data_IF_973060652942
#
_entry.id   IF_973060652942
#
_cell.length_a   1.000
_cell.length_b   1.000
_cell.length_c   1.000
_cell.angle_alpha   90.00
_cell.angle_beta   90.00
_cell.angle_gamma   90.00
#
_symmetry.space_group_name_H-M   'P 1'
#
loop_
_entity.id
_entity.type
_entity.pdbx_description
1 polymer ?
#
# COMPACT_ATOMS: atom_id res chain seq x y z
N UNK A 1 13.76 -16.08 29.39
CA UNK A 1 13.32 -15.25 27.94
C UNK A 1 12.93 -13.64 28.05
N UNK A 2 14.23 -12.74 28.43
CA UNK A 2 14.14 -11.39 28.31
C UNK A 2 14.99 -10.50 27.39
N UNK A 3 14.78 -10.73 26.64
CA UNK A 3 16.08 -9.43 25.19
C UNK A 3 14.92 -10.34 24.05
N UNK A 4 13.81 -10.32 23.90
CA UNK A 4 12.94 -10.32 22.44
C UNK A 4 13.27 -8.78 21.84
N UNK A 5 13.77 -8.93 20.94
CA UNK A 5 13.78 -7.34 19.94
C UNK A 5 12.34 -6.84 19.87
N UNK A 6 12.06 -5.77 20.21
CA UNK A 6 10.91 -4.83 19.85
C UNK A 6 10.44 -4.65 18.65
N UNK A 7 9.82 -4.89 17.82
CA UNK A 7 8.92 -4.63 16.57
C UNK A 7 8.93 -3.33 16.09
N UNK A 8 8.31 -2.53 17.34
CA UNK A 8 7.48 -1.03 17.14
C UNK A 8 8.49 -0.07 16.55
N UNK A 9 9.58 -0.14 16.77
CA UNK A 9 10.57 0.35 16.07
C UNK A 9 10.76 0.59 14.60
N UNK A 10 11.07 -0.63 14.16
CA UNK A 10 11.19 -1.55 13.22
C UNK A 10 9.71 -0.87 12.01
N UNK A 11 8.92 -1.48 12.62
CA UNK A 11 7.32 -1.31 11.70
C UNK A 11 7.11 0.60 11.82
N UNK A 12 7.61 0.74 12.93
CA UNK A 12 7.42 2.79 12.77
C UNK A 12 8.43 3.31 11.42
N UNK A 13 9.52 2.99 11.95
CA UNK A 13 10.65 3.63 10.80
C UNK A 13 9.94 3.33 9.48
N UNK A 14 9.91 2.08 9.09
CA UNK A 14 9.82 1.32 7.93
C UNK A 14 8.68 1.34 7.34
N UNK A 15 7.60 1.80 7.54
CA UNK A 15 5.84 1.70 7.29
C UNK A 15 5.82 3.73 7.25
N UNK A 16 6.65 4.14 7.78
CA UNK A 16 6.68 5.89 7.50
C UNK A 16 7.53 6.08 6.64
N UNK A 17 8.64 5.19 6.18
CA UNK A 17 9.37 4.95 5.01
C UNK A 17 8.67 4.70 3.75
N UNK A 18 8.29 4.21 4.01
CA UNK A 18 7.09 3.45 2.58
C UNK A 18 5.94 4.25 2.44
N UNK A 19 5.09 5.10 3.41
CA UNK A 19 4.55 5.69 3.20
C UNK A 19 4.81 7.38 2.57
N UNK A 20 5.66 7.39 3.30
CA UNK A 20 6.18 8.46 2.29
C UNK A 20 6.67 8.89 1.02
N UNK A 21 7.45 7.53 0.77
CA UNK A 21 7.97 7.33 -0.40
C UNK A 21 6.26 7.09 -1.42
N UNK A 22 5.74 6.92 -1.14
CA UNK A 22 4.32 6.88 -1.78
C UNK A 22 3.86 7.88 -2.34
N UNK A 23 3.69 9.20 -1.01
CA UNK A 23 3.46 10.39 -1.12
C UNK A 23 3.62 11.28 -1.95
N UNK A 24 5.24 11.09 -2.41
CA UNK A 24 6.18 12.08 -3.03
C UNK A 24 5.70 11.39 -4.33
N UNK A 25 6.14 9.98 -4.63
CA UNK A 25 5.53 9.96 -5.66
C UNK A 25 4.33 10.38 -6.55
N UNK A 26 3.53 10.44 -5.89
CA UNK A 26 2.26 10.71 -5.86
C UNK A 26 2.45 12.56 -6.10
N UNK A 27 2.73 12.79 -5.43
CA UNK A 27 2.75 14.69 -5.55
C UNK A 27 4.04 14.79 -7.31
N UNK A 28 4.73 14.20 -7.28
CA UNK A 28 5.98 14.42 -8.46
C UNK A 28 4.80 13.89 -9.83
N UNK A 29 3.91 12.87 -9.76
CA UNK A 29 2.66 12.60 -10.53
C UNK A 29 1.86 14.23 -10.89
N UNK A 30 1.40 14.54 -10.31
CA UNK A 30 0.44 15.49 -9.96
C UNK A 30 1.24 16.48 -10.49
N UNK A 31 2.44 17.61 -9.73
CA UNK A 31 3.45 18.49 -10.06
C UNK A 31 3.55 18.37 -11.51
N UNK A 32 4.11 17.28 -12.12
CA UNK A 32 4.06 17.27 -13.53
C UNK A 32 3.16 17.31 -14.43
N UNK A 33 1.61 17.81 -13.95
CA UNK A 33 0.69 17.28 -14.75
C UNK A 33 -0.06 15.98 -15.04
N UNK A 34 0.47 15.00 -14.68
CA UNK A 34 0.86 13.62 -15.22
C UNK A 34 -0.59 12.70 -14.71
N UNK A 35 -1.63 13.33 -13.85
CA UNK A 35 -2.57 12.81 -12.90
C UNK A 35 -3.29 11.63 -13.95
N UNK A 36 -3.04 11.66 -15.13
CA UNK A 36 -4.26 11.01 -16.24
C UNK A 36 -3.58 10.61 -17.21
N UNK A 37 -1.92 10.51 -16.92
CA UNK A 37 -1.47 9.93 -17.65
C UNK A 37 -1.04 8.36 -17.75
N UNK A 38 -1.36 7.45 -18.52
CA UNK A 38 -1.90 6.05 -18.47
C UNK A 38 0.05 5.40 -17.78
N UNK A 39 0.85 6.37 -18.78
CA UNK A 39 2.35 5.45 -18.24
C UNK A 39 2.89 5.78 -16.94
N UNK A 40 2.56 7.27 -16.46
CA UNK A 40 2.15 7.72 -14.72
C UNK A 40 1.77 6.84 -14.17
N UNK A 41 0.45 6.51 -14.19
CA UNK A 41 -0.56 5.65 -13.72
C UNK A 41 0.28 4.24 -13.29
N UNK A 42 0.98 3.38 -14.56
CA UNK A 42 1.79 2.15 -14.55
C UNK A 42 2.98 2.47 -14.08
N UNK A 43 3.76 3.39 -14.01
CA UNK A 43 4.84 3.49 -13.46
C UNK A 43 4.90 3.54 -11.19
N UNK A 44 3.84 4.59 -11.16
CA UNK A 44 3.14 4.84 -10.13
C UNK A 44 2.70 2.80 -9.20
N UNK A 45 2.15 2.51 -10.06
CA UNK A 45 1.77 0.99 -9.88
C UNK A 45 3.00 0.18 -9.27
N UNK A 46 3.77 0.06 -10.50
CA UNK A 46 5.63 -0.35 -10.23
C UNK A 46 6.31 0.11 -8.63
N UNK A 47 6.20 0.69 -9.07
CA UNK A 47 7.02 2.04 -7.65
C UNK A 47 6.39 1.40 -6.06
N UNK A 48 4.90 1.63 -6.52
CA UNK A 48 4.60 1.22 -4.94
C UNK A 48 4.57 -0.18 -4.63
N UNK A 49 4.21 -1.04 -5.77
CA UNK A 49 4.46 -2.77 -5.71
C UNK A 49 6.19 -2.79 -5.22
N UNK A 50 6.72 -2.38 -5.77
CA UNK A 50 8.46 -2.89 -5.38
C UNK A 50 8.89 -1.90 -3.79
N UNK A 51 8.48 -1.10 -4.18
CA UNK A 51 8.83 -0.35 -2.70
C UNK A 51 7.79 -1.29 -1.50
N UNK A 52 6.65 -1.52 -1.32
CA UNK A 52 6.40 -2.43 -0.35
C UNK A 52 7.33 -3.81 -0.09
N UNK A 53 7.52 -4.43 -1.44
CA UNK A 53 8.41 -5.36 -1.18
C UNK A 53 9.54 -5.50 -0.50
N UNK A 54 10.35 -4.14 -1.04
CA UNK A 54 11.74 -3.72 -0.80
C UNK A 54 11.78 -3.34 0.67
N UNK A 55 10.48 -2.72 1.20
CA UNK A 55 10.51 -2.05 2.59
C UNK A 55 10.41 -3.08 3.61
N UNK A 56 8.99 -4.25 2.78
CA UNK A 56 8.98 -5.34 4.06
C UNK A 56 10.07 -5.93 4.47
N UNK A 57 10.85 -6.50 2.91
CA UNK A 57 11.92 -7.77 3.00
C UNK A 57 13.15 -6.74 4.26
N UNK A 58 13.13 -5.14 3.47
CA UNK A 58 14.69 -5.08 4.65
C UNK A 58 14.02 -4.82 6.00
N UNK A 59 12.76 -4.64 6.45
CA UNK A 59 12.08 -4.66 7.59
C UNK A 59 12.25 -5.64 8.38
N UNK A 60 11.90 -6.77 8.21
CA UNK A 60 12.12 -8.03 8.31
C UNK A 60 13.86 -8.85 8.62
N UNK A 61 14.77 -8.55 7.69
CA UNK A 61 16.16 -8.77 7.52
C UNK A 61 16.73 -7.65 8.77
N UNK A 62 16.21 -6.36 8.86
CA UNK A 62 16.34 -5.45 10.31
C UNK A 62 16.14 -6.24 11.43
N UNK A 63 14.82 -7.00 11.60
CA UNK A 63 14.05 -7.14 12.63
C UNK A 63 15.64 -8.74 13.20
N UNK A 64 15.63 -9.85 12.13
CA UNK A 64 16.47 -10.63 12.25
C UNK A 64 18.05 -10.45 12.52
N UNK A 65 18.28 -9.43 12.21
CA UNK A 65 19.73 -8.72 12.58
C UNK A 65 19.92 -8.21 14.07
N UNK A 66 18.88 -7.10 14.10
CA UNK A 66 18.40 -7.13 15.83
C UNK A 66 18.86 -8.10 16.96
N UNK A 67 17.50 -8.91 15.91
CA UNK A 67 17.09 -10.40 17.32
C UNK A 67 18.54 -11.33 16.88
N UNK A 68 19.50 -10.76 17.24
CA UNK A 68 20.77 -12.40 16.85
C UNK A 68 20.98 -12.99 15.98
N UNK A 69 20.31 -12.82 14.66
CA UNK A 69 20.08 -13.24 13.52
C UNK A 69 19.28 -14.44 13.58
N UNK A 70 18.37 -14.84 14.70
CA UNK A 70 17.46 -14.98 14.61
C UNK A 70 15.97 -15.28 14.31
N UNK A 71 14.76 -15.69 13.64
CA UNK A 71 13.45 -14.57 13.48
C UNK A 71 12.51 -15.78 13.20
N UNK A 72 11.53 -15.76 13.72
CA UNK A 72 10.18 -17.15 13.76
C UNK A 72 9.22 -16.31 12.40
N UNK A 73 8.91 -17.43 12.09
CA UNK A 73 7.93 -17.26 10.93
C UNK A 73 6.60 -15.98 11.59
N UNK A 74 5.96 -15.92 12.79
CA UNK A 74 5.35 -14.95 13.19
C UNK A 74 5.87 -13.77 13.63
N UNK A 75 7.25 -14.06 13.57
CA UNK A 75 7.84 -12.77 13.76
C UNK A 75 7.97 -11.49 12.60
N UNK A 76 7.96 -12.70 11.68
CA UNK A 76 8.54 -11.86 10.18
C UNK A 76 6.74 -10.89 9.60
N UNK A 77 5.94 -12.42 10.04
CA UNK A 77 4.14 -11.56 9.38
C UNK A 77 4.26 -10.08 10.15
N UNK A 78 4.65 -10.33 11.63
CA UNK A 78 3.89 -9.41 12.42
C UNK A 78 4.84 -7.52 12.35
N UNK A 79 5.68 -8.19 11.84
CA UNK A 79 6.59 -6.71 11.05
C UNK A 79 6.44 -6.48 9.14
N UNK A 80 6.10 -7.09 8.92
CA UNK A 80 5.71 -6.86 7.77
C UNK A 80 3.65 -6.81 7.32
N UNK A 81 3.20 -6.80 8.06
CA UNK A 81 1.90 -6.88 8.23
C UNK A 81 1.91 -4.82 9.21
N UNK A 82 2.62 -4.91 9.83
CA UNK A 82 2.75 -3.79 10.65
C UNK A 82 3.11 -2.76 9.65
N UNK A 83 4.04 -2.88 8.62
CA UNK A 83 5.00 -1.52 8.17
C UNK A 83 3.63 -1.55 6.60
N UNK A 84 3.12 -2.62 6.29
CA UNK A 84 2.07 -2.15 5.23
C UNK A 84 0.77 -1.43 5.79
N UNK A 85 0.45 -1.76 7.07
CA UNK A 85 -0.69 -1.45 7.76
C UNK A 85 -0.51 0.16 7.82
N UNK A 86 0.71 0.42 8.47
CA UNK A 86 1.26 1.65 9.40
C UNK A 86 1.47 2.68 8.17
N UNK A 87 2.38 2.02 6.66
CA UNK A 87 2.37 3.13 5.82
C UNK A 87 0.77 3.30 4.34
N UNK A 88 -0.12 2.01 4.94
CA UNK A 88 -1.46 2.46 3.91
C UNK A 88 -2.34 3.71 4.82
N UNK A 89 -1.87 3.74 6.21
CA UNK A 89 -2.51 4.36 6.90
C UNK A 89 -2.05 5.91 6.52
N UNK A 90 -0.71 5.96 6.67
CA UNK A 90 -0.12 7.53 5.81
C UNK A 90 -0.61 7.90 4.73
N UNK A 91 -0.64 7.20 3.51
CA UNK A 91 -0.86 6.73 2.48
C UNK A 91 -2.68 7.42 2.63
N UNK A 92 -3.11 7.29 3.13
CA UNK A 92 -4.88 7.51 3.22
C UNK A 92 -4.88 8.83 3.91
N UNK A 93 -4.55 9.49 5.08
CA UNK A 93 -4.10 10.45 4.92
C UNK A 93 -3.76 11.40 4.34
N UNK A 94 -2.85 11.20 3.35
CA UNK A 94 -2.62 11.79 2.33
C UNK A 94 -3.42 12.01 1.53
N UNK A 95 -4.22 10.95 1.06
CA UNK A 95 -5.29 11.01 -0.11
C UNK A 95 -6.33 11.61 0.24
N UNK A 96 -6.86 11.91 1.90
CA UNK A 96 -7.86 12.53 2.36
C UNK A 96 -7.51 13.93 1.61
N UNK A 97 -5.89 14.52 2.60
CA UNK A 97 -5.22 15.72 1.99
C UNK A 97 -5.43 16.22 0.49
N UNK A 98 -5.34 15.14 -0.15
CA UNK A 98 -5.04 15.67 -1.69
C UNK A 98 -6.98 16.11 -2.32
N UNK A 99 -7.63 15.02 -2.25
CA UNK A 99 -8.86 14.88 -2.74
C UNK A 99 -9.63 16.30 -2.16
N UNK A 100 -9.23 17.16 -0.94
CA UNK A 100 -10.20 18.11 -0.34
C UNK A 100 -9.30 19.38 -0.12
N UNK A 101 -8.12 19.23 -0.06
CA UNK A 101 -7.58 20.69 0.06
C UNK A 101 -6.47 21.04 -1.49
N UNK A 102 -5.57 19.71 -2.10
CA UNK A 102 -5.34 19.49 -3.37
C UNK A 102 -5.87 19.91 -4.66
N UNK A 103 -6.41 18.81 -4.88
CA UNK A 103 -6.90 18.43 -6.45
C UNK A 103 -8.81 17.98 -6.04
N UNK A 104 -9.23 19.31 -5.16
CA UNK A 104 -10.78 18.49 -5.02
C UNK A 104 -12.05 18.48 -5.96
N UNK A 105 -11.38 18.37 -7.09
CA UNK A 105 -12.34 18.09 -8.68
C UNK A 105 -11.55 16.87 -9.09
N UNK A 106 -10.84 16.30 -8.73
CA UNK A 106 -10.25 14.76 -8.97
C UNK A 106 -11.06 14.16 -8.75
N UNK A 107 -11.76 13.44 -7.54
CA UNK A 107 -12.43 12.50 -8.21
C UNK A 107 -14.04 12.99 -8.97
N UNK A 108 -14.20 13.49 -9.16
CA UNK A 108 -15.46 13.98 -10.25
C UNK A 108 -14.42 14.12 -11.87
N UNK A 109 -13.37 14.54 -11.70
CA UNK A 109 -12.70 14.15 -12.82
C UNK A 109 -12.31 12.37 -13.31
N UNK A 110 -12.23 11.67 -12.59
CA UNK A 110 -11.67 10.21 -12.67
C UNK A 110 -13.53 9.81 -13.07
N UNK A 111 -14.66 10.13 -12.40
CA UNK A 111 -15.56 9.41 -12.63
C UNK A 111 -15.92 10.03 -14.31
N UNK A 112 -16.16 11.27 -14.72
CA UNK A 112 -16.14 11.92 -16.29
C UNK A 112 -15.72 11.31 -17.38
N UNK A 113 -14.17 10.45 -16.82
CA UNK A 113 -13.06 10.15 -17.56
C UNK A 113 -13.23 8.45 -17.72
N UNK A 114 -13.71 8.11 -16.87
CA UNK A 114 -14.59 6.74 -16.71
C UNK A 114 -15.73 6.34 -17.70
N UNK A 115 -17.01 7.28 -17.52
CA UNK A 115 -17.65 7.54 -18.37
C UNK A 115 -17.45 7.65 -19.49
N UNK A 116 -16.89 7.99 -20.04
CA UNK A 116 -16.77 8.28 -21.73
C UNK A 116 -15.66 7.12 -22.05
N UNK A 117 -14.76 6.74 -21.01
CA UNK A 117 -13.99 5.31 -21.44
C UNK A 117 -15.24 4.10 -21.67
N UNK A 118 -16.16 3.95 -20.54
CA UNK A 118 -17.51 3.22 -20.86
C UNK A 118 -17.98 3.34 -21.92
N UNK A 119 -18.52 4.87 -22.43
CA UNK A 119 -18.98 4.86 -23.65
C UNK A 119 -17.98 4.29 -25.04
N UNK A 120 -16.70 4.25 -24.98
CA UNK A 120 -16.06 4.20 -25.95
C UNK A 120 -15.73 2.64 -26.22
N UNK A 121 -16.28 2.28 -24.64
CA UNK A 121 -15.69 0.61 -24.98
C UNK A 121 -17.68 0.30 -25.45
N UNK A 122 -18.11 0.74 -25.88
CA UNK A 122 -19.79 0.41 -26.74
C UNK A 122 -20.70 0.09 -25.67
N UNK A 123 -20.68 0.59 -24.41
CA UNK A 123 -21.76 -0.12 -23.17
C UNK A 123 -23.07 1.13 -23.24
N UNK A 124 -23.66 0.47 -23.10
CA UNK A 124 -25.52 0.61 -23.20
C UNK A 124 -25.31 1.90 -22.01
N UNK A 125 -26.45 3.06 -21.91
CA UNK A 125 -26.47 4.58 -20.69
C UNK A 125 -27.08 3.11 -19.67
N UNK A 126 -27.97 2.43 -19.77
CA UNK A 126 -27.88 1.66 -18.23
C UNK A 126 -26.86 0.68 -18.15
N UNK A 127 -25.88 0.35 -18.64
CA UNK A 127 -24.79 -0.07 -17.92
C UNK A 127 -23.85 0.64 -17.86
N UNK A 128 -23.70 2.12 -17.99
CA UNK A 128 -22.80 2.85 -17.69
C UNK A 128 -23.21 3.33 -16.51
N UNK A 129 -24.44 3.69 -16.48
CA UNK A 129 -24.99 4.35 -15.55
C UNK A 129 -25.29 3.45 -13.74
N UNK A 130 -24.90 1.59 -14.21
CA UNK A 130 -24.92 1.14 -13.30
C UNK A 130 -23.59 1.04 -12.66
N UNK A 131 -22.52 1.08 -13.52
CA UNK A 131 -21.50 1.04 -13.19
C UNK A 131 -20.62 1.94 -12.75
N UNK A 132 -21.34 3.16 -12.82
CA UNK A 132 -20.84 4.73 -11.96
C UNK A 132 -20.86 5.20 -10.52
N UNK A 133 -22.51 4.31 -10.55
CA UNK A 133 -23.28 4.32 -9.17
C UNK A 133 -22.49 3.16 -8.09
N UNK A 134 -22.09 2.12 -8.98
CA UNK A 134 -21.37 0.96 -8.05
C UNK A 134 -19.64 1.77 -7.87
N UNK A 135 -19.13 2.41 -8.93
CA UNK A 135 -17.84 2.93 -8.04
C UNK A 135 -18.17 4.25 -7.43
N UNK A 136 -18.96 5.00 -7.41
CA UNK A 136 -19.13 6.24 -6.36
C UNK A 136 -19.85 5.49 -5.20
N UNK A 137 -20.39 4.18 -4.99
CA UNK A 137 -20.49 3.80 -3.65
C UNK A 137 -19.48 3.17 -3.17
N UNK A 138 -18.30 2.84 -3.63
CA UNK A 138 -17.18 1.59 -3.74
C UNK A 138 -16.31 3.08 -3.34
N UNK A 139 -15.83 4.00 -4.10
CA UNK A 139 -14.99 5.35 -4.03
C UNK A 139 -15.52 6.40 -2.91
N UNK A 140 -16.60 5.40 -2.17
CA UNK A 140 -16.75 6.52 -0.95
C UNK A 140 -15.43 6.74 0.06
N UNK A 141 -14.96 7.78 1.14
CA UNK A 141 -13.89 7.30 1.56
C UNK A 141 -13.97 6.45 3.01
N UNK A 142 -15.18 6.11 3.63
CA UNK A 142 -15.35 5.07 4.48
C UNK A 142 -14.86 3.48 3.90
N UNK A 143 -15.87 3.22 2.79
CA UNK A 143 -15.59 2.08 2.34
C UNK A 143 -14.43 1.84 1.61
N UNK A 144 -13.90 2.67 0.79
CA UNK A 144 -12.30 2.37 0.11
C UNK A 144 -11.42 2.34 0.95
N UNK A 145 -11.24 3.48 2.12
CA UNK A 145 -10.46 3.26 3.14
C UNK A 145 -10.29 1.91 3.77
N UNK A 146 -11.38 1.26 4.49
CA UNK A 146 -11.62 0.25 4.85
C UNK A 146 -10.88 -1.08 4.02
N UNK A 147 -11.62 -0.90 2.47
CA UNK A 147 -10.69 -2.30 1.53
C UNK A 147 -9.34 -2.12 1.33
N UNK A 148 -9.22 -0.53 1.14
CA UNK A 148 -7.62 -0.27 1.12
C UNK A 148 -6.65 -0.87 2.16
N UNK A 149 -7.57 -0.64 3.21
CA UNK A 149 -6.34 -0.97 4.82
C UNK A 149 -6.42 -2.80 4.55
N UNK A 150 -7.88 -3.18 4.30
CA UNK A 150 -7.96 -5.15 4.19
C UNK A 150 -6.81 -5.85 3.00
N UNK A 151 -6.96 -4.66 1.52
CA UNK A 151 -6.12 -5.23 1.00
C UNK A 151 -4.23 -5.31 0.66
N UNK A 152 -4.01 -4.32 1.21
CA UNK A 152 -2.64 -3.96 1.85
C UNK A 152 -2.67 -4.33 2.99
N UNK A 153 -2.95 -4.67 4.31
CA UNK A 153 -2.74 -5.67 4.94
C UNK A 153 -2.55 -7.41 4.43
N UNK A 154 -3.24 -7.96 3.61
CA UNK A 154 -3.21 -9.03 2.82
C UNK A 154 -1.99 -9.39 1.95
N UNK A 155 -1.95 -7.84 1.33
CA UNK A 155 -0.58 -8.25 0.36
C UNK A 155 0.52 -8.31 1.69
N UNK A 156 1.01 -7.14 2.82
CA UNK A 156 1.54 -7.15 3.80
C UNK A 156 1.93 -8.57 4.31
N UNK A 157 0.79 -9.47 4.79
CA UNK A 157 0.85 -10.68 4.73
C UNK A 157 1.70 -11.37 3.94
N UNK A 158 1.75 -11.62 2.79
CA UNK A 158 2.21 -12.40 1.73
C UNK A 158 3.25 -12.32 1.32
N UNK A 159 4.00 -11.26 1.50
CA UNK A 159 4.97 -11.05 1.53
C UNK A 159 5.85 -11.26 2.90
N UNK A 160 5.34 -10.85 3.88
CA UNK A 160 5.89 -11.06 4.98
C UNK A 160 6.16 -12.90 5.09
N UNK A 161 4.99 -13.27 4.63
CA UNK A 161 4.78 -14.97 4.77
C UNK A 161 5.99 -15.81 4.08
N UNK A 162 6.31 -14.93 2.56
CA UNK A 162 7.45 -15.63 1.89
C UNK A 162 8.96 -15.14 2.71
N UNK A 163 8.79 -13.70 2.87
CA UNK A 163 9.98 -13.09 3.65
C UNK A 163 10.59 -14.10 4.40
N UNK A 164 9.58 -14.47 5.59
CA UNK A 164 9.65 -15.27 6.69
C UNK A 164 9.78 -16.63 6.72
N UNK A 165 9.08 -17.40 5.65
CA UNK A 165 9.87 -18.80 5.09
C UNK A 165 11.22 -18.66 4.56
N UNK A 166 11.81 -17.52 3.99
CA UNK A 166 12.99 -17.87 3.27
C UNK A 166 14.22 -16.99 4.17
N UNK A 167 13.37 -16.47 5.47
CA UNK A 167 14.47 -15.99 6.41
C UNK A 167 14.27 -16.43 7.57
N UNK A 168 13.69 -17.82 7.65
CA UNK A 168 13.51 -18.19 8.80
C UNK A 168 14.90 -18.65 9.67
N UNK A 169 15.16 -18.83 11.25
CA UNK A 169 16.34 -19.29 11.75
C UNK A 169 15.71 -19.51 13.11
N UNK A 170 15.71 -20.61 13.13
CA UNK A 170 15.28 -20.85 15.06
C UNK A 170 16.63 -21.38 16.01
N UNK A 171 16.62 -20.92 16.62
CA UNK A 171 17.92 -21.23 17.94
C UNK A 171 18.03 -23.20 17.83
N UNK A 172 16.98 -23.96 17.81
CA UNK A 172 17.02 -25.24 17.10
C UNK A 172 17.99 -25.50 16.30
N UNK A 173 18.23 -24.76 15.30
CA UNK A 173 18.82 -24.81 13.71
C UNK A 173 20.51 -24.72 13.98
N UNK A 174 20.80 -24.81 15.33
CA UNK A 174 22.44 -24.39 15.97
C UNK A 174 22.73 -25.48 16.07
N UNK A 175 22.39 -26.95 16.64
CA UNK A 175 22.72 -27.97 17.02
C UNK A 175 23.39 -28.81 15.82
#
# INVERSE_FOLDING_TARGET
MENQVNSKNIILNYGVIYGIIIVFVNLIIYASGMLFDTTAGFLSLVITALSLITIIVLGIKKFKSENQGFLSFGQAIKVGIGIAVLGTLIILVYQQIFNNLIEPEFTQQVLEKTEQALYDAGLSDEQVETQLAIQKKMSGPLISSAMGILFWTFIGFVISAIGGAIMQKREEDTF
#
